data_IF_998829699317
#
_entry.id   IF_998829699317
#
_cell.length_a   1.000
_cell.length_b   1.000
_cell.length_c   1.000
_cell.angle_alpha   90.00
_cell.angle_beta   90.00
_cell.angle_gamma   90.00
#
_symmetry.space_group_name_H-M   'P 1'
#
loop_
_entity.id
_entity.type
_entity.pdbx_description
1 polymer ?
#
# COMPACT_ATOMS: atom_id res chain seq x y z
N UNK A 1 -26.95 -33.66 -15.87
CA UNK A 1 -27.67 -31.95 -15.67
C UNK A 1 -26.89 -31.33 -14.66
N UNK A 2 -27.56 -31.45 -13.62
CA UNK A 2 -27.65 -30.78 -11.94
C UNK A 2 -26.14 -31.36 -11.49
N UNK A 3 -25.56 -32.62 -11.73
CA UNK A 3 -24.05 -33.22 -11.27
C UNK A 3 -22.72 -32.51 -11.91
N UNK A 4 -22.86 -31.82 -12.81
CA UNK A 4 -21.91 -31.22 -13.64
C UNK A 4 -21.30 -29.76 -12.51
N UNK A 5 -22.98 -29.32 -12.55
CA UNK A 5 -23.30 -27.85 -12.18
C UNK A 5 -22.31 -27.63 -10.86
N UNK A 6 -22.25 -28.33 -10.20
CA UNK A 6 -21.13 -28.66 -8.39
C UNK A 6 -19.43 -28.42 -9.12
N UNK A 7 -19.25 -29.62 -10.21
CA UNK A 7 -17.79 -29.64 -10.22
C UNK A 7 -17.56 -28.07 -11.03
N UNK A 8 -18.17 -27.25 -12.16
CA UNK A 8 -18.16 -26.10 -12.58
C UNK A 8 -18.19 -25.11 -11.31
N UNK A 9 -18.90 -25.31 -10.30
CA UNK A 9 -18.46 -24.16 -9.03
C UNK A 9 -17.42 -24.46 -8.14
N UNK A 10 -16.90 -25.66 -8.27
CA UNK A 10 -15.20 -25.69 -7.54
C UNK A 10 -14.11 -25.65 -8.23
N UNK A 11 -14.21 -24.79 -9.51
CA UNK A 11 -12.99 -24.65 -10.66
C UNK A 11 -13.27 -23.11 -10.27
N UNK A 12 -14.17 -21.94 -10.27
CA UNK A 12 -13.82 -20.86 -9.62
C UNK A 12 -13.51 -20.38 -8.66
N UNK A 13 -11.91 -20.66 -8.30
CA UNK A 13 -11.26 -20.43 -7.07
C UNK A 13 -10.74 -18.94 -7.75
N UNK A 14 -10.84 -17.57 -7.26
CA UNK A 14 -10.45 -16.75 -7.59
C UNK A 14 -9.58 -16.04 -6.52
N UNK A 15 -7.91 -15.96 -6.96
CA UNK A 15 -6.96 -15.33 -5.84
C UNK A 15 -7.62 -14.21 -5.40
N UNK A 16 -8.06 -14.78 -4.01
CA UNK A 16 -7.97 -12.94 -3.37
C UNK A 16 -6.73 -12.21 -3.12
N UNK A 17 -6.86 -11.37 -3.37
CA UNK A 17 -5.83 -10.57 -2.62
C UNK A 17 -5.66 -9.48 -1.88
N UNK A 18 -5.30 -10.31 -0.42
CA UNK A 18 -5.79 -9.76 0.58
C UNK A 18 -4.52 -8.29 1.10
N UNK A 19 -4.74 -7.34 1.26
CA UNK A 19 -3.44 -6.59 1.88
C UNK A 19 -2.80 -7.26 2.85
N UNK A 20 -1.46 -6.60 3.13
CA UNK A 20 -0.17 -6.92 3.61
C UNK A 20 0.41 -5.58 4.50
N UNK A 21 0.62 -6.12 5.63
CA UNK A 21 1.67 -5.21 6.30
C UNK A 21 3.11 -5.25 5.91
N UNK A 22 3.19 -3.98 5.58
CA UNK A 22 5.30 -4.25 5.36
C UNK A 22 5.91 -4.31 6.39
N UNK A 23 7.00 -5.20 6.73
CA UNK A 23 8.10 -4.80 7.37
C UNK A 23 8.34 -3.48 8.36
N UNK A 24 8.30 -3.70 9.34
CA UNK A 24 8.78 -2.34 10.37
C UNK A 24 10.09 -1.70 9.69
N UNK A 25 9.97 -0.25 9.42
CA UNK A 25 11.15 -0.11 8.30
C UNK A 25 11.11 1.69 8.60
N UNK A 26 12.46 2.31 8.18
CA UNK A 26 12.74 3.66 8.43
C UNK A 26 11.83 4.56 6.82
N UNK A 27 11.60 5.53 7.13
CA UNK A 27 11.47 6.18 5.49
C UNK A 27 12.66 6.79 5.39
N UNK A 28 13.11 6.65 3.80
CA UNK A 28 14.28 7.26 3.05
C UNK A 28 14.00 8.07 1.93
N UNK A 29 12.88 8.17 1.81
CA UNK A 29 12.30 9.23 0.61
C UNK A 29 10.89 9.32 1.15
N UNK A 30 10.64 10.71 1.00
CA UNK A 30 8.93 11.36 1.96
C UNK A 30 8.97 12.27 0.21
N UNK A 31 8.33 12.64 -0.56
CA UNK A 31 7.37 13.54 -1.60
C UNK A 31 6.13 13.58 -1.63
N UNK A 32 5.47 14.84 -1.70
CA UNK A 32 3.92 15.08 -2.57
C UNK A 32 4.21 15.08 -4.10
N UNK A 33 3.33 14.70 -4.58
CA UNK A 33 3.14 14.62 -5.78
C UNK A 33 1.51 14.98 -6.51
N UNK A 34 1.41 15.58 -7.46
CA UNK A 34 0.18 16.12 -8.43
C UNK A 34 -0.30 15.54 -9.02
N UNK A 35 0.63 14.20 -9.57
CA UNK A 35 -0.57 13.57 -10.59
C UNK A 35 -1.78 12.74 -10.27
N UNK A 36 -2.70 12.25 -10.59
CA UNK A 36 -4.00 11.44 -10.22
C UNK A 36 -4.65 12.52 -9.18
N UNK A 37 -4.50 13.63 -8.97
CA UNK A 37 -5.34 14.56 -7.86
C UNK A 37 -4.76 14.39 -6.85
N UNK A 38 -3.54 13.78 -6.10
CA UNK A 38 -2.36 14.17 -5.41
C UNK A 38 -2.67 12.36 -4.40
N UNK A 39 -0.62 12.81 -4.46
CA UNK A 39 -0.14 11.39 -3.93
C UNK A 39 0.59 12.25 -2.78
N UNK A 40 1.23 11.40 -1.34
CA UNK A 40 1.85 11.02 -0.56
C UNK A 40 2.70 10.00 -1.15
N UNK A 41 4.27 10.49 -1.46
CA UNK A 41 5.36 9.15 -1.96
C UNK A 41 6.10 8.73 -1.11
N UNK A 42 6.32 7.66 -0.93
CA UNK A 42 7.62 7.49 0.39
C UNK A 42 7.71 6.05 0.08
N UNK A 43 9.13 5.99 -0.03
CA UNK A 43 10.10 4.72 0.22
C UNK A 43 10.78 4.44 1.55
N UNK A 44 10.51 3.18 2.07
CA UNK A 44 11.10 2.89 3.20
C UNK A 44 12.57 1.83 2.87
N UNK A 45 13.05 1.63 3.99
CA UNK A 45 14.62 0.89 3.44
C UNK A 45 14.41 -0.47 3.24
N UNK A 46 13.11 -0.90 3.77
CA UNK A 46 12.49 -2.35 3.18
C UNK A 46 11.19 -2.28 2.06
N UNK A 47 11.55 -2.45 1.08
CA UNK A 47 10.17 -2.37 0.12
C UNK A 47 10.23 -4.12 -0.27
N UNK A 48 10.19 -4.88 0.31
CA UNK A 48 10.05 -6.54 -0.12
C UNK A 48 8.55 -6.66 -0.05
N UNK A 49 7.44 -6.08 0.37
CA UNK A 49 6.38 -6.15 0.43
C UNK A 49 5.43 -5.70 -0.90
N UNK A 50 4.79 -6.89 -0.95
CA UNK A 50 3.68 -5.79 -2.49
C UNK A 50 2.90 -6.96 -2.43
N UNK A 51 2.13 -6.87 -1.53
CA UNK A 51 0.81 -8.34 -1.35
C UNK A 51 -0.03 -8.65 -2.99
N UNK A 52 -0.30 -7.02 -3.50
CA UNK A 52 -1.20 -7.62 -4.48
C UNK A 52 -0.52 -7.40 -5.85
N UNK A 53 1.08 -7.42 -5.88
CA UNK A 53 1.76 -8.07 -7.06
C UNK A 53 1.96 -6.83 -7.87
N UNK A 54 2.17 -5.50 -7.36
CA UNK A 54 1.67 -4.04 -8.61
C UNK A 54 3.05 -4.31 -8.92
N UNK A 55 3.27 -3.81 -10.25
CA UNK A 55 4.57 -3.73 -11.16
C UNK A 55 5.42 -2.79 -10.90
N UNK A 56 5.01 -1.83 -10.22
CA UNK A 56 6.19 -1.05 -9.50
C UNK A 56 6.32 -0.50 -7.84
N UNK A 57 6.72 -1.67 -7.44
CA UNK A 57 7.16 -1.39 -6.08
C UNK A 57 8.21 -0.60 -5.58
N UNK A 58 8.36 -0.05 -6.38
CA UNK A 58 10.01 1.22 -5.75
C UNK A 58 9.48 2.06 -4.95
N UNK A 59 8.31 2.66 -4.77
CA UNK A 59 7.60 3.15 -3.75
C UNK A 59 6.42 2.73 -3.41
N UNK A 60 6.00 2.85 -2.17
CA UNK A 60 4.61 3.18 -1.32
C UNK A 60 3.47 4.74 -1.69
N UNK A 61 2.55 4.56 -1.74
CA UNK A 61 2.02 6.07 -2.43
C UNK A 61 0.20 5.72 -1.51
N UNK A 62 -0.15 6.93 -1.00
CA UNK A 62 -1.01 7.16 -0.28
C UNK A 62 -1.69 8.88 -1.24
N UNK A 63 -3.22 7.86 -1.28
CA UNK A 63 -4.25 8.72 -2.11
C UNK A 63 -4.94 9.94 -2.00
N UNK A 64 -4.80 11.02 -2.36
CA UNK A 64 -5.15 12.39 -1.82
C UNK A 64 -6.86 11.86 -1.93
N UNK A 65 -7.16 11.50 -3.44
CA UNK A 65 -8.69 11.35 -3.75
C UNK A 65 -9.23 10.30 -3.45
N UNK A 66 -8.64 9.02 -2.82
CA UNK A 66 -9.87 7.72 -2.19
C UNK A 66 -9.14 7.41 -1.01
N UNK A 67 -8.20 8.24 0.25
CA UNK A 67 -8.30 8.17 1.37
C UNK A 67 -8.09 9.28 1.80
N UNK A 68 -9.83 9.04 2.83
CA UNK A 68 -10.05 10.41 3.64
C UNK A 68 -9.25 11.08 4.87
N UNK A 69 -8.33 10.06 5.18
CA UNK A 69 -6.87 10.25 6.30
C UNK A 69 -5.87 10.71 5.34
N UNK A 70 -5.65 10.67 4.47
CA UNK A 70 -4.56 11.34 3.94
C UNK A 70 -3.77 12.46 4.26
N UNK A 71 -4.27 13.37 5.04
CA UNK A 71 -2.87 14.12 5.37
C UNK A 71 -2.47 13.88 6.82
N UNK A 72 -3.29 13.19 7.60
CA UNK A 72 -2.78 12.25 9.10
C UNK A 72 -1.65 11.69 8.39
N UNK A 73 -1.73 10.53 7.66
CA UNK A 73 -1.12 9.21 7.33
C UNK A 73 0.27 10.34 6.35
N UNK A 74 0.00 10.98 5.58
CA UNK A 74 1.14 11.95 5.27
C UNK A 74 2.15 12.76 6.18
N UNK A 75 1.59 13.30 6.57
CA UNK A 75 1.77 14.50 8.01
C UNK A 75 2.83 12.78 9.16
N UNK A 76 2.10 11.98 9.44
CA UNK A 76 2.56 11.34 10.65
C UNK A 76 3.47 10.57 9.73
N UNK A 77 4.08 10.10 8.16
CA UNK A 77 4.72 9.48 7.84
C UNK A 77 6.67 10.35 7.07
N UNK A 78 5.67 11.67 7.18
CA UNK A 78 6.92 12.70 7.02
C UNK A 78 7.50 13.34 8.19
N UNK A 79 6.75 13.37 9.36
CA UNK A 79 7.55 13.11 10.85
C UNK A 79 8.11 12.48 10.88
N UNK A 80 7.98 11.05 10.84
CA UNK A 80 8.91 10.28 11.10
C UNK A 80 10.11 9.97 10.30
N UNK A 81 9.99 10.17 9.01
CA UNK A 81 11.40 10.42 8.48
C UNK A 81 12.17 11.55 8.76
N UNK A 82 11.47 12.71 9.03
CA UNK A 82 12.15 13.66 9.94
C UNK A 82 12.97 13.60 11.20
N UNK A 83 12.20 12.73 12.31
CA UNK A 83 12.41 12.16 13.32
C UNK A 83 13.23 10.62 13.60
N UNK A 84 13.73 10.02 12.34
CA UNK A 84 14.16 8.90 12.31
C UNK A 84 13.90 7.75 12.64
N UNK A 85 12.34 7.70 12.38
CA UNK A 85 11.55 6.50 13.56
C UNK A 85 11.34 5.80 12.62
N UNK A 86 11.29 4.25 13.22
CA UNK A 86 10.68 2.97 11.96
C UNK A 86 8.69 3.68 12.30
N UNK A 87 8.69 3.02 10.66
CA UNK A 87 7.10 3.32 10.87
C UNK A 87 6.54 1.62 10.08
N UNK A 88 5.14 0.94 10.38
CA UNK A 88 4.88 0.29 10.03
C UNK A 88 3.45 0.57 9.28
N UNK A 89 3.59 0.04 8.25
CA UNK A 89 2.38 0.54 6.58
C UNK A 89 1.66 -0.53 6.43
N UNK A 90 -0.12 -0.23 6.54
CA UNK A 90 -0.86 -1.13 5.64
C UNK A 90 -1.02 -1.38 4.03
N UNK A 91 -0.35 -1.98 3.38
CA UNK A 91 -0.70 -1.87 2.00
C UNK A 91 -1.98 -2.77 1.50
N UNK A 92 -2.54 -2.45 0.64
CA UNK A 92 -3.40 -2.95 0.19
C UNK A 92 -3.88 -1.98 -1.34
N UNK A 93 -3.88 -2.52 -2.67
CA UNK A 93 -4.22 -2.22 -3.81
C UNK A 93 -3.24 -1.62 -4.63
N UNK A 94 -3.25 -1.15 -6.05
CA UNK A 94 -2.09 -0.63 -6.70
C UNK A 94 -2.84 0.55 -7.08
N UNK A 95 -1.72 1.94 -7.40
CA UNK A 95 -2.59 3.21 -7.94
C UNK A 95 -2.61 2.79 -9.43
N UNK A 96 -3.04 4.15 -9.96
CA UNK A 96 -3.05 3.87 -11.25
C UNK A 96 -1.49 3.65 -11.71
N UNK A 97 -0.54 4.11 -11.82
CA UNK A 97 0.93 4.11 -11.60
C UNK A 97 1.50 2.65 -11.11
N UNK A 98 0.69 2.07 -10.65
CA UNK A 98 1.13 0.65 -10.35
C UNK A 98 1.63 0.63 -9.16
N UNK A 99 1.81 1.89 -7.99
CA UNK A 99 2.63 1.54 -6.97
C UNK A 99 1.77 0.82 -5.87
N UNK A 100 2.31 0.25 -4.92
CA UNK A 100 1.14 -0.29 -3.42
C UNK A 100 0.96 0.98 -2.69
N UNK A 101 -0.53 0.68 -2.81
CA UNK A 101 -1.15 1.96 -1.90
C UNK A 101 -0.91 1.63 -0.30
N UNK A 102 -0.85 2.79 0.25
CA UNK A 102 -0.92 2.95 1.66
C UNK A 102 -2.22 3.02 2.20
N UNK A 103 -2.66 2.38 3.17
CA UNK A 103 -4.16 2.42 3.77
C UNK A 103 -4.17 3.20 5.11
N UNK A 104 -2.90 2.36 5.63
CA UNK A 104 -3.16 2.48 7.29
C UNK A 104 -1.21 2.65 7.64
N UNK A 105 -0.85 3.46 8.25
CA UNK A 105 0.38 3.91 9.21
C UNK A 105 0.21 4.06 10.60
N UNK A 106 1.63 3.36 11.07
CA UNK A 106 1.88 3.54 12.17
C UNK A 106 3.33 3.86 12.70
N UNK A 107 3.58 4.92 13.41
CA UNK A 107 5.41 4.87 14.14
C UNK A 107 5.10 4.05 15.15
N UNK A 108 6.59 2.96 15.09
CA UNK A 108 7.24 2.52 16.40
C UNK A 108 8.08 3.76 17.08
N UNK A 109 8.32 2.84 18.45
CA UNK A 109 8.92 3.12 19.44
C UNK A 109 10.60 3.22 18.99
#
# INVERSE_FOLDING_TARGET
MKKYIILVLALTSFSAFAGSWANPSKVTVSYAHTAHGGYGVFRLEDMSVNPDGCSNPVYYVVSKQSNPVFEEIYSLLLAAHMSNKTVHVWLNGCSPHNHPVIQHARVLD
#
